data_IF_986734707123
#
_entry.id   IF_986734707123
#
_cell.length_a   1.000
_cell.length_b   1.000
_cell.length_c   1.000
_cell.angle_alpha   90.00
_cell.angle_beta   90.00
_cell.angle_gamma   90.00
#
_symmetry.space_group_name_H-M   'P 1'
#
loop_
_entity.id
_entity.type
_entity.pdbx_description
1 polymer ?
#
# COMPACT_ATOMS: atom_id res chain seq x y z
N UNK A 1 -6.79 18.69 33.30
CA UNK A 1 -8.55 18.47 32.23
C UNK A 1 -8.67 17.53 31.90
N UNK A 2 -9.98 17.28 31.52
CA UNK A 2 -10.32 15.97 31.27
C UNK A 2 -10.51 16.32 29.68
N UNK A 3 -10.30 14.83 28.82
CA UNK A 3 -10.47 15.06 27.31
C UNK A 3 -11.54 15.63 26.69
N UNK A 4 -12.56 15.72 27.48
CA UNK A 4 -13.43 16.39 26.83
C UNK A 4 -13.87 18.40 27.06
N UNK A 5 -12.96 18.37 27.82
CA UNK A 5 -12.97 19.72 28.41
C UNK A 5 -11.73 19.99 27.22
N UNK A 6 -10.60 19.21 27.25
CA UNK A 6 -9.47 19.84 26.20
C UNK A 6 -10.08 19.56 24.49
N UNK A 7 -11.21 18.65 24.27
CA UNK A 7 -11.70 19.05 23.21
C UNK A 7 -12.68 20.64 22.98
N UNK A 8 -13.45 20.66 23.97
CA UNK A 8 -14.14 21.94 23.96
C UNK A 8 -13.49 22.77 23.58
N UNK A 9 -12.29 22.77 24.09
CA UNK A 9 -11.37 24.14 24.91
C UNK A 9 -10.47 24.45 23.15
N UNK A 10 -10.67 22.95 22.00
CA UNK A 10 -10.03 23.08 21.22
C UNK A 10 -10.77 23.66 20.13
N UNK A 11 -11.71 23.19 20.11
CA UNK A 11 -12.83 23.41 19.36
C UNK A 11 -13.48 24.44 19.23
N UNK A 12 -13.64 25.12 20.29
CA UNK A 12 -13.72 26.45 20.63
C UNK A 12 -12.67 27.45 20.25
N UNK A 13 -11.61 26.91 19.76
CA UNK A 13 -9.97 27.82 19.57
C UNK A 13 -9.52 28.64 21.31
N UNK A 14 -10.06 27.94 22.23
CA UNK A 14 -9.59 28.51 23.41
C UNK A 14 -8.22 28.17 23.56
N UNK A 15 -7.45 26.52 23.28
CA UNK A 15 -6.29 26.30 22.94
C UNK A 15 -6.19 25.94 21.23
N UNK A 16 -4.92 26.47 20.96
CA UNK A 16 -4.38 26.67 19.49
C UNK A 16 -3.71 24.72 19.60
N UNK A 17 -3.85 24.31 18.61
CA UNK A 17 -3.40 23.08 17.90
C UNK A 17 -2.29 24.03 16.89
N UNK A 18 -1.06 23.87 17.25
CA UNK A 18 0.04 24.55 16.96
C UNK A 18 1.37 23.54 16.79
N UNK A 19 1.11 22.44 17.44
CA UNK A 19 2.74 21.76 17.66
C UNK A 19 1.80 20.39 17.53
N UNK A 20 3.24 19.05 17.30
CA UNK A 20 2.43 18.04 17.23
C UNK A 20 2.15 17.42 18.56
N UNK A 21 2.35 17.09 19.62
CA UNK A 21 2.13 16.96 20.72
C UNK A 21 0.50 16.94 20.57
N UNK A 22 -0.52 18.09 20.50
CA UNK A 22 -1.21 18.63 20.12
C UNK A 22 -1.94 18.06 19.58
N UNK A 23 -1.60 17.37 18.13
CA UNK A 23 -2.41 17.10 17.31
C UNK A 23 -2.85 15.73 17.24
N UNK A 24 -1.45 14.86 18.85
CA UNK A 24 -1.68 14.04 18.98
C UNK A 24 -2.38 13.80 19.80
N UNK A 25 -2.63 14.25 21.14
CA UNK A 25 -3.28 14.78 21.99
C UNK A 25 -5.45 14.33 21.32
N UNK A 26 -5.86 14.94 20.43
CA UNK A 26 -6.52 15.30 20.05
C UNK A 26 -6.61 13.90 19.11
N UNK A 27 -5.71 13.27 18.41
CA UNK A 27 -5.92 12.31 17.44
C UNK A 27 -6.20 10.82 18.27
N UNK A 28 -5.82 10.99 20.33
CA UNK A 28 -5.86 9.87 20.92
C UNK A 28 -7.23 9.94 21.24
N UNK A 29 -7.76 11.02 21.55
CA UNK A 29 -9.20 11.18 22.25
C UNK A 29 -10.45 10.86 20.73
N UNK A 30 -9.72 11.11 19.69
CA UNK A 30 -11.07 11.12 18.03
C UNK A 30 -10.65 9.73 18.10
N UNK A 31 -9.35 8.85 18.47
CA UNK A 31 -8.98 7.41 17.75
C UNK A 31 -9.74 6.40 19.01
N UNK A 32 -9.82 7.34 20.09
CA UNK A 32 -10.46 5.83 21.48
C UNK A 32 -12.06 5.75 21.35
N UNK A 33 -12.82 7.33 20.84
CA UNK A 33 -14.40 7.35 20.41
C UNK A 33 -14.60 6.98 19.15
N UNK A 34 -13.90 6.80 18.17
CA UNK A 34 -13.86 6.73 16.79
C UNK A 34 -13.40 5.16 16.16
N UNK A 35 -11.80 4.92 16.68
CA UNK A 35 -11.65 3.46 15.90
C UNK A 35 -12.34 2.06 16.26
N UNK A 36 -12.91 2.33 17.18
CA UNK A 36 -13.81 0.77 17.75
C UNK A 36 -14.90 0.50 16.74
N UNK A 37 -15.96 1.50 17.06
CA UNK A 37 -17.21 1.73 17.07
C UNK A 37 -17.74 1.61 16.05
N UNK A 38 -17.20 2.31 14.87
CA UNK A 38 -17.89 2.55 13.34
C UNK A 38 -17.10 3.29 12.90
N UNK A 39 -15.80 3.81 12.90
CA UNK A 39 -15.07 4.95 11.99
C UNK A 39 -13.89 4.52 12.48
N UNK A 40 -12.82 4.34 11.00
CA UNK A 40 -11.47 3.75 10.73
C UNK A 40 -10.79 5.15 10.64
N UNK A 41 -9.27 4.86 10.26
CA UNK A 41 -8.38 5.60 10.54
C UNK A 41 -8.45 6.71 9.84
N UNK A 42 -9.21 6.29 8.37
CA UNK A 42 -9.72 7.67 7.92
C UNK A 42 -10.44 8.68 8.23
N UNK A 43 -11.10 8.62 9.02
CA UNK A 43 -12.36 9.28 9.49
C UNK A 43 -11.62 10.23 10.40
N UNK A 44 -10.55 9.62 11.36
CA UNK A 44 -9.92 10.65 12.36
C UNK A 44 -9.11 11.19 11.80
N UNK A 45 -8.59 10.89 10.57
CA UNK A 45 -7.89 11.65 10.12
C UNK A 45 -8.61 13.09 9.14
N UNK A 46 -9.70 12.51 8.57
CA UNK A 46 -10.51 13.55 7.90
C UNK A 46 -10.80 14.58 8.67
N UNK A 47 -11.39 14.35 10.13
CA UNK A 47 -11.85 15.10 10.82
C UNK A 47 -10.63 16.14 11.45
N UNK A 48 -9.45 15.57 11.55
CA UNK A 48 -8.22 16.47 11.53
C UNK A 48 -8.48 17.77 10.80
N UNK A 49 -8.38 17.09 9.17
CA UNK A 49 -8.11 17.67 8.42
C UNK A 49 -9.08 18.93 8.12
N UNK A 50 -10.28 18.25 8.22
CA UNK A 50 -11.38 19.55 8.14
C UNK A 50 -11.38 20.71 9.48
N UNK A 51 -10.61 20.58 10.91
CA UNK A 51 -10.50 21.18 10.86
C UNK A 51 -8.86 22.25 11.31
N UNK A 52 -7.75 21.53 10.23
CA UNK A 52 -6.74 22.37 9.65
C UNK A 52 -5.41 21.66 9.89
N UNK A 53 -5.80 20.59 11.32
CA UNK A 53 -4.43 19.82 11.81
C UNK A 53 -3.64 18.96 10.86
N UNK A 54 -2.83 18.73 11.33
CA UNK A 54 -1.82 17.60 10.79
C UNK A 54 -0.61 17.84 11.75
N UNK A 55 0.03 15.79 11.13
CA UNK A 55 1.00 15.92 12.07
C UNK A 55 2.39 15.95 10.82
N UNK A 56 2.27 16.50 9.64
CA UNK A 56 3.03 16.74 8.12
C UNK A 56 3.10 18.42 8.70
N UNK A 57 4.50 18.66 8.52
CA UNK A 57 4.70 20.45 7.97
C UNK A 57 4.95 20.56 6.76
N UNK A 58 4.88 22.14 7.00
CA UNK A 58 5.56 22.45 5.57
C UNK A 58 4.94 21.23 3.85
N UNK A 59 5.36 21.14 3.16
CA UNK A 59 4.98 19.86 1.75
C UNK A 59 4.53 18.69 2.34
N UNK A 60 4.50 18.63 3.43
CA UNK A 60 4.15 17.33 4.04
C UNK A 60 2.60 17.67 4.92
N UNK A 61 2.25 18.92 4.90
CA UNK A 61 1.03 19.56 5.62
C UNK A 61 -0.33 18.65 5.05
N UNK A 62 -0.96 18.25 5.80
CA UNK A 62 -2.15 17.33 4.85
C UNK A 62 -1.91 16.10 4.12
N UNK A 63 -0.78 15.46 4.84
CA UNK A 63 -0.56 14.22 3.67
C UNK A 63 -0.95 13.05 4.52
N UNK A 64 -2.00 12.50 3.98
CA UNK A 64 -2.43 11.51 4.18
C UNK A 64 -1.59 10.20 5.28
N UNK A 65 -0.76 10.24 3.89
CA UNK A 65 0.29 8.48 4.82
C UNK A 65 0.83 8.79 6.29
N UNK A 66 1.56 10.13 6.28
CA UNK A 66 2.16 10.93 7.55
C UNK A 66 1.08 10.63 8.45
N UNK A 67 -0.21 11.21 8.46
CA UNK A 67 -1.09 11.36 9.16
C UNK A 67 -1.91 9.77 9.74
N UNK A 68 -1.76 9.31 8.76
CA UNK A 68 -2.44 7.66 9.66
C UNK A 68 -1.42 7.35 9.75
N UNK A 69 0.00 7.13 9.59
CA UNK A 69 0.78 6.95 10.47
C UNK A 69 0.91 6.65 11.86
N UNK A 70 0.48 7.99 12.15
CA UNK A 70 0.61 8.76 14.23
C UNK A 70 -0.65 8.20 14.56
N UNK A 71 -2.14 7.78 13.44
CA UNK A 71 -3.17 7.36 14.11
C UNK A 71 -3.01 5.50 14.29
N UNK A 72 -1.74 5.39 13.40
CA UNK A 72 -1.62 3.72 13.13
C UNK A 72 -0.96 3.30 14.57
N UNK A 73 -0.12 4.30 15.02
CA UNK A 73 1.02 3.90 16.11
C UNK A 73 0.80 4.10 17.46
N UNK A 74 -0.84 4.88 17.47
CA UNK A 74 -2.08 5.24 18.56
C UNK A 74 -2.81 3.66 18.91
N UNK A 75 -3.45 3.33 17.50
CA UNK A 75 -3.83 2.01 17.35
C UNK A 75 -2.87 1.07 18.14
N UNK A 76 -1.54 0.90 17.66
CA UNK A 76 -0.93 -0.40 18.05
C UNK A 76 -0.75 -0.01 19.38
N UNK A 77 -0.43 1.09 20.08
CA UNK A 77 0.11 1.74 21.44
C UNK A 77 -1.60 0.58 22.33
N UNK A 78 -2.93 1.54 21.75
CA UNK A 78 -3.66 0.77 22.32
C UNK A 78 -3.68 -0.95 22.64
N UNK A 79 -3.50 -1.39 21.44
CA UNK A 79 -3.51 -3.01 21.14
C UNK A 79 -2.31 -3.30 21.94
N UNK A 80 -1.13 -3.15 22.40
CA UNK A 80 0.05 -3.70 22.72
C UNK A 80 -0.70 -3.24 24.64
N UNK A 81 -0.89 -2.48 24.85
CA UNK A 81 -1.06 -2.18 26.16
C UNK A 81 -2.54 -3.13 26.59
N UNK A 82 -3.20 -3.86 25.86
CA UNK A 82 -4.53 -4.76 25.86
C UNK A 82 -3.78 -5.97 26.26
N UNK A 83 -2.71 -6.25 25.54
CA UNK A 83 -2.28 -8.27 25.41
C UNK A 83 -0.78 -8.40 26.10
N UNK A 84 0.11 -6.95 26.52
CA UNK A 84 0.68 -7.32 27.39
C UNK A 84 1.00 -6.84 28.76
N UNK A 85 -0.37 -6.69 29.74
CA UNK A 85 -0.80 -6.95 30.47
C UNK A 85 -1.34 -8.33 30.53
N UNK A 86 -0.69 -9.35 30.98
CA UNK A 86 -1.13 -11.09 31.90
C UNK A 86 -2.03 -10.75 33.28
N UNK A 87 -2.45 -9.84 33.15
CA UNK A 87 -3.22 -9.95 34.72
C UNK A 87 -4.23 -9.38 34.73
N UNK A 88 -5.30 -9.98 35.76
CA UNK A 88 -7.01 -9.58 35.59
C UNK A 88 -7.45 -8.55 35.76
N UNK A 89 -6.06 -7.14 36.07
CA UNK A 89 -6.60 -5.71 36.49
C UNK A 89 -5.81 -5.24 35.16
N UNK A 90 -6.47 -5.60 33.63
CA UNK A 90 -6.28 -4.87 32.59
C UNK A 90 -7.06 -3.34 32.40
N UNK A 91 -6.00 -2.32 32.73
CA UNK A 91 -6.68 -0.62 33.10
C UNK A 91 -6.40 -0.63 31.09
N UNK A 92 -7.81 -0.43 30.41
CA UNK A 92 -8.21 0.51 29.17
C UNK A 92 -7.09 1.62 29.14
N UNK A 93 -6.98 2.54 28.54
CA UNK A 93 -6.36 3.87 28.54
C UNK A 93 -8.05 4.38 27.36
N UNK A 94 -8.18 5.17 28.98
CA UNK A 94 -9.32 5.97 28.69
C UNK A 94 -8.71 7.25 27.76
N UNK A 95 -9.78 8.16 26.96
CA UNK A 95 -9.61 9.47 26.36
C UNK A 95 -8.48 10.37 27.63
N UNK A 96 -8.79 10.36 28.74
CA UNK A 96 -8.26 11.04 29.39
C UNK A 96 -6.83 10.67 29.89
N UNK A 97 -6.10 9.41 29.85
CA UNK A 97 -5.00 8.91 30.01
C UNK A 97 -4.07 8.88 29.00
N UNK A 98 -4.16 9.95 28.07
CA UNK A 98 -2.89 10.82 27.53
C UNK A 98 -1.63 10.66 27.54
N UNK A 99 -1.47 11.75 29.19
CA UNK A 99 -0.02 11.90 29.37
C UNK A 99 0.35 10.42 29.86
N UNK A 100 0.10 9.31 30.74
CA UNK A 100 0.20 8.23 30.58
C UNK A 100 0.31 7.56 29.72
N UNK A 101 -0.02 7.08 28.75
CA UNK A 101 -0.23 6.98 27.07
C UNK A 101 1.12 7.12 26.50
N UNK A 102 1.67 8.61 26.19
CA UNK A 102 2.30 8.97 25.73
C UNK A 102 3.75 9.41 26.18
N UNK A 103 3.96 8.94 27.39
CA UNK A 103 5.20 8.48 28.17
C UNK A 103 5.86 7.02 27.81
N UNK A 104 4.98 6.26 28.06
CA UNK A 104 5.21 5.01 27.58
C UNK A 104 5.26 4.92 26.20
N UNK A 105 4.54 5.19 25.19
CA UNK A 105 4.89 5.08 23.86
C UNK A 105 5.68 6.06 23.15
N UNK A 106 6.12 7.31 23.32
CA UNK A 106 6.69 7.80 23.47
C UNK A 106 7.74 8.18 22.16
N UNK A 107 8.76 7.26 21.65
CA UNK A 107 9.58 6.79 21.10
C UNK A 107 8.79 6.23 19.77
N UNK A 108 7.59 6.17 19.68
CA UNK A 108 6.74 5.78 18.38
C UNK A 108 5.98 7.29 18.25
N UNK A 109 6.07 7.79 18.84
CA UNK A 109 4.94 9.39 18.97
C UNK A 109 5.27 10.25 18.83
N UNK A 110 6.43 10.66 19.16
CA UNK A 110 7.41 11.85 18.60
C UNK A 110 7.19 12.09 17.18
N UNK A 111 7.51 13.51 16.96
CA UNK A 111 7.67 14.33 15.92
C UNK A 111 8.56 13.71 14.76
N UNK A 112 9.64 13.36 15.16
CA UNK A 112 10.54 12.65 13.98
C UNK A 112 10.71 10.57 13.97
N UNK A 113 9.50 10.17 14.69
CA UNK A 113 9.56 8.67 14.52
C UNK A 113 8.77 8.73 12.94
N UNK A 114 8.70 8.85 12.65
CA UNK A 114 8.52 8.56 10.88
C UNK A 114 9.44 8.27 9.91
N UNK A 115 10.08 9.18 10.27
CA UNK A 115 12.01 9.18 9.66
C UNK A 115 12.18 7.30 9.29
N UNK A 116 11.99 6.62 10.67
CA UNK A 116 12.60 5.21 10.47
C UNK A 116 11.79 4.44 9.80
N UNK A 117 10.81 4.83 9.57
CA UNK A 117 9.36 3.83 8.23
C UNK A 117 9.81 4.20 7.26
N UNK A 118 10.05 5.78 6.93
CA UNK A 118 9.41 6.19 5.10
C UNK A 118 11.21 7.29 5.02
N UNK A 119 11.39 7.51 3.94
CA UNK A 119 12.14 8.23 2.92
C UNK A 119 11.57 9.59 2.83
N UNK A 120 12.18 10.49 3.31
CA UNK A 120 11.09 11.82 2.90
C UNK A 120 11.28 11.46 1.17
N UNK A 121 11.78 11.34 0.43
CA UNK A 121 11.73 11.03 -0.79
C UNK A 121 10.00 10.88 -1.36
N UNK A 122 9.60 9.27 -0.37
CA UNK A 122 8.66 8.49 -0.34
C UNK A 122 7.67 9.55 -0.25
N UNK A 123 7.60 9.96 0.83
CA UNK A 123 7.28 11.04 1.57
C UNK A 123 6.18 12.33 0.74
N UNK A 124 7.12 12.67 0.10
CA UNK A 124 6.95 14.04 -0.58
C UNK A 124 6.60 13.59 -2.38
N UNK A 125 5.92 12.27 -2.72
CA UNK A 125 5.54 11.79 -3.85
C UNK A 125 3.64 12.47 -3.81
N UNK A 126 3.40 13.22 -4.56
CA UNK A 126 1.54 13.14 -4.35
C UNK A 126 1.10 12.59 -4.26
N UNK A 127 1.28 10.86 -4.55
CA UNK A 127 0.12 9.68 -4.14
C UNK A 127 0.46 9.44 -2.86
N UNK A 128 1.31 10.18 -1.41
CA UNK A 128 1.37 9.74 -0.44
C UNK A 128 0.64 10.72 0.52
N UNK A 129 0.42 11.73 -0.22
CA UNK A 129 -0.35 13.47 0.13
C UNK A 129 -2.05 12.71 0.22
N UNK A 130 -2.22 11.83 -0.94
CA UNK A 130 -3.69 11.47 -1.33
C UNK A 130 -4.16 10.76 -1.04
N UNK A 131 -3.36 9.07 -0.88
CA UNK A 131 -3.59 7.85 -0.57
C UNK A 131 -2.62 7.42 0.55
N UNK A 132 -2.87 6.80 1.87
CA UNK A 132 -2.44 5.49 2.48
C UNK A 132 -1.73 4.73 2.08
N UNK A 133 -0.37 4.83 2.26
CA UNK A 133 0.62 4.05 1.65
C UNK A 133 1.78 3.36 2.97
N UNK A 134 2.03 1.72 2.71
CA UNK A 134 2.73 1.33 3.71
C UNK A 134 4.52 1.79 3.96
N UNK A 135 5.01 2.38 4.70
CA UNK A 135 6.03 2.50 4.70
C UNK A 135 6.82 1.65 3.87
N UNK A 136 8.02 2.42 3.37
CA UNK A 136 8.97 1.69 2.41
C UNK A 136 10.71 1.56 3.07
N UNK A 137 10.82 2.03 4.33
CA UNK A 137 12.39 1.66 5.06
C UNK A 137 12.25 0.60 5.97
N UNK A 138 10.90 0.43 6.61
CA UNK A 138 10.62 -0.80 7.58
C UNK A 138 9.00 -0.93 7.83
N UNK A 139 8.52 -2.42 8.10
CA UNK A 139 7.60 -2.43 8.24
C UNK A 139 6.70 -1.54 9.72
N UNK A 140 5.58 -1.12 9.98
CA UNK A 140 4.68 -0.38 10.90
C UNK A 140 5.21 -1.45 12.79
N UNK A 141 5.48 -0.60 13.58
CA UNK A 141 5.11 -1.19 15.22
C UNK A 141 3.78 -1.69 15.10
N UNK A 142 4.23 -3.09 15.95
CA UNK A 142 3.25 -3.80 16.32
C UNK A 142 2.24 -4.61 15.35
N UNK A 143 2.63 -4.72 14.28
CA UNK A 143 2.32 -5.36 12.67
C UNK A 143 2.34 -6.57 13.36
N UNK A 144 3.25 -7.08 14.48
CA UNK A 144 3.25 -8.29 14.75
C UNK A 144 2.41 -9.17 15.76
N UNK A 145 1.58 -8.41 15.84
CA UNK A 145 0.02 -8.80 16.60
C UNK A 145 0.31 -9.04 18.39
N UNK A 146 -0.81 -9.58 18.88
CA UNK A 146 -0.19 -9.81 20.40
C UNK A 146 0.25 -11.05 21.23
N UNK A 147 0.62 -11.94 20.75
CA UNK A 147 0.74 -13.77 21.09
C UNK A 147 2.45 -13.78 20.60
N UNK A 148 2.91 -12.65 20.16
CA UNK A 148 4.57 -12.78 20.15
C UNK A 148 5.25 -12.53 20.89
N UNK A 149 6.35 -13.44 21.48
CA UNK A 149 7.03 -13.96 22.60
C UNK A 149 8.00 -12.37 22.39
N UNK A 150 9.06 -11.98 23.34
CA UNK A 150 9.73 -10.74 23.64
C UNK A 150 10.83 -11.30 22.60
N UNK A 151 10.93 -12.47 21.96
CA UNK A 151 12.52 -12.42 20.80
C UNK A 151 11.78 -11.67 19.60
N UNK A 152 10.80 -11.17 19.24
CA UNK A 152 10.69 -10.39 18.57
C UNK A 152 11.83 -9.25 18.01
N UNK A 153 12.19 -8.76 19.59
CA UNK A 153 13.17 -7.48 19.53
C UNK A 153 14.27 -8.29 19.31
N UNK A 154 14.88 -9.57 18.97
CA UNK A 154 15.69 -10.23 18.60
C UNK A 154 15.46 -10.55 16.85
N UNK A 155 14.61 -10.44 16.16
CA UNK A 155 14.10 -10.18 14.99
C UNK A 155 14.89 -8.66 13.71
N UNK A 156 15.15 -8.15 14.39
CA UNK A 156 15.88 -6.89 14.06
C UNK A 156 14.96 -6.03 13.03
N UNK A 157 15.50 -5.02 12.85
CA UNK A 157 15.06 -3.53 11.78
C UNK A 157 15.08 -4.20 10.30
N UNK A 158 13.49 -4.46 9.45
CA UNK A 158 13.28 -4.61 8.40
C UNK A 158 12.21 -4.66 7.81
N UNK A 159 12.03 -5.03 6.81
CA UNK A 159 10.60 -5.48 5.85
C UNK A 159 10.08 -6.78 5.40
N UNK A 160 9.30 -7.09 6.63
CA UNK A 160 9.43 -8.43 6.44
C UNK A 160 7.77 -9.17 5.21
N UNK A 161 6.80 -8.16 5.24
CA UNK A 161 5.77 -8.33 4.63
C UNK A 161 5.87 -8.01 3.41
N UNK A 162 6.86 -7.22 3.00
CA UNK A 162 7.31 -6.50 1.73
C UNK A 162 7.39 -7.82 0.64
N UNK A 163 7.89 -8.53 0.61
CA UNK A 163 8.79 -9.45 -0.42
C UNK A 163 7.36 -10.85 -0.41
N UNK A 164 6.71 -11.20 0.67
CA UNK A 164 5.46 -11.96 0.54
C UNK A 164 4.40 -11.14 -0.36
N UNK A 165 4.06 -10.08 0.05
CA UNK A 165 3.19 -9.06 -0.52
C UNK A 165 3.30 -8.79 -2.21
N UNK A 166 4.35 -8.74 -2.49
CA UNK A 166 4.81 -8.40 -4.29
C UNK A 166 4.68 -9.92 -4.49
N UNK A 167 5.39 -10.74 -3.85
CA UNK A 167 5.15 -12.38 -4.59
C UNK A 167 3.20 -12.48 -4.64
N UNK A 168 3.13 -12.36 -3.61
CA UNK A 168 1.04 -12.52 -4.30
C UNK A 168 0.78 -11.78 -4.77
N UNK A 169 1.35 -10.42 -5.46
CA UNK A 169 1.24 -9.80 -6.66
C UNK A 169 1.20 -10.42 -8.20
N UNK A 170 2.78 -10.54 -7.65
CA UNK A 170 3.46 -11.39 -9.14
C UNK A 170 2.56 -12.54 -9.15
N UNK A 171 2.05 -13.36 -8.01
CA UNK A 171 1.43 -14.90 -8.30
C UNK A 171 0.23 -15.14 -9.34
N UNK A 172 -0.55 -13.97 -9.02
CA UNK A 172 -1.77 -13.50 -9.39
C UNK A 172 -1.89 -12.90 -11.07
N UNK A 173 -1.10 -12.31 -11.42
CA UNK A 173 -0.79 -11.54 -12.51
C UNK A 173 -0.83 -12.24 -13.29
N UNK A 174 -0.33 -14.32 -13.83
CA UNK A 174 -0.28 -14.80 -15.03
C UNK A 174 -2.17 -14.94 -15.13
N UNK A 175 -3.09 -14.64 -14.46
CA UNK A 175 -4.23 -14.67 -14.75
C UNK A 175 -4.83 -13.58 -15.27
N UNK A 176 -4.61 -12.06 -14.66
CA UNK A 176 -5.00 -11.39 -15.03
C UNK A 176 -4.14 -10.83 -16.63
N UNK A 177 -3.02 -11.26 -17.24
CA UNK A 177 -2.31 -10.56 -18.31
C UNK A 177 -2.14 -12.01 -18.90
N UNK A 178 -2.89 -12.67 -19.26
CA UNK A 178 -2.92 -14.24 -20.46
C UNK A 178 -1.87 -13.94 -21.82
N UNK A 179 -1.77 -12.53 -22.10
CA UNK A 179 -1.05 -12.46 -23.19
C UNK A 179 0.24 -12.97 -22.98
N UNK A 180 0.40 -12.98 -21.41
CA UNK A 180 2.48 -12.71 -21.15
C UNK A 180 2.13 -14.17 -20.38
N UNK A 181 3.42 -15.62 -20.97
CA UNK A 181 4.00 -16.45 -20.03
C UNK A 181 4.12 -15.86 -18.65
N UNK A 182 4.00 -17.14 -17.61
CA UNK A 182 4.19 -17.31 -16.56
C UNK A 182 5.68 -16.57 -16.37
N UNK A 183 6.89 -17.38 -17.40
CA UNK A 183 7.86 -17.15 -17.18
C UNK A 183 8.59 -15.91 -17.60
N UNK A 184 8.13 -14.94 -18.57
CA UNK A 184 8.09 -13.69 -18.52
C UNK A 184 7.41 -12.44 -17.53
N UNK A 185 6.41 -12.99 -16.90
CA UNK A 185 5.46 -12.40 -15.56
C UNK A 185 6.97 -12.61 -13.97
N UNK A 186 7.47 -12.97 -14.61
CA UNK A 186 8.42 -13.62 -13.18
C UNK A 186 9.45 -13.34 -13.29
N UNK A 187 9.91 -13.27 -15.07
CA UNK A 187 11.74 -12.49 -14.56
C UNK A 187 10.95 -11.08 -14.85
N UNK A 188 10.55 -10.21 -15.83
CA UNK A 188 9.81 -8.65 -14.91
C UNK A 188 9.29 -8.62 -13.69
N UNK A 189 9.09 -9.13 -12.66
CA UNK A 189 9.05 -9.44 -11.44
C UNK A 189 10.13 -9.41 -10.42
N UNK A 190 10.98 -10.08 -11.22
CA UNK A 190 12.55 -10.43 -10.10
C UNK A 190 13.35 -9.43 -10.82
N UNK A 191 13.40 -8.85 -11.90
CA UNK A 191 14.03 -7.56 -12.21
C UNK A 191 13.62 -6.08 -11.72
N UNK A 192 12.47 -6.00 -11.50
CA UNK A 192 11.86 -5.12 -10.58
C UNK A 192 12.03 -4.80 -9.64
N UNK A 193 11.20 -6.07 -9.06
CA UNK A 193 12.01 -6.05 -7.12
C UNK A 193 13.80 -5.68 -7.46
N UNK A 194 14.61 -6.47 -7.76
CA UNK A 194 16.10 -6.02 -7.64
C UNK A 194 16.21 -4.48 -7.97
N UNK A 195 15.72 -4.28 -8.80
CA UNK A 195 16.14 -2.70 -9.16
C UNK A 195 15.61 -1.85 -7.96
N UNK A 196 14.18 -2.29 -7.52
CA UNK A 196 13.39 -1.08 -6.40
C UNK A 196 14.41 -1.21 -5.55
N UNK A 197 14.38 -2.49 -4.82
CA UNK A 197 15.46 -2.09 -3.63
C UNK A 197 16.79 -1.74 -3.54
N UNK A 198 17.91 -1.90 -4.65
CA UNK A 198 18.86 -1.49 -5.11
C UNK A 198 18.88 -0.04 -4.84
N UNK A 199 17.73 0.68 -5.42
CA UNK A 199 17.40 2.01 -5.85
C UNK A 199 16.83 2.31 -4.36
N UNK A 200 16.42 1.96 -3.80
CA UNK A 200 15.81 2.49 -2.42
C UNK A 200 17.20 2.00 -1.34
N UNK A 201 18.16 1.47 -1.16
CA UNK A 201 19.20 1.17 -0.90
C UNK A 201 20.58 2.16 -1.19
N UNK A 202 20.33 2.20 -2.19
CA UNK A 202 21.35 3.80 -2.52
C UNK A 202 21.53 4.74 -1.12
N UNK A 203 20.09 5.09 -1.22
CA UNK A 203 20.18 6.27 0.03
C UNK A 203 19.75 5.50 1.40
N UNK A 204 18.96 4.76 1.40
CA UNK A 204 19.17 3.86 2.79
C UNK A 204 19.46 2.80 3.21
N UNK A 205 21.34 2.30 3.29
CA UNK A 205 21.77 1.53 3.11
C UNK A 205 21.65 -0.52 4.49
N UNK A 206 20.75 0.78 5.13
CA UNK A 206 20.16 -0.38 6.17
C UNK A 206 18.91 -1.12 5.94
N UNK A 207 18.13 -0.58 4.82
CA UNK A 207 17.07 -1.51 4.53
C UNK A 207 17.54 -2.67 3.66
N UNK A 208 16.56 -3.81 4.31
CA UNK A 208 17.67 -5.11 3.72
C UNK A 208 17.95 -5.62 2.31
N UNK A 209 19.16 -6.13 1.65
CA UNK A 209 19.22 -6.08 0.26
C UNK A 209 18.25 -7.33 -0.08
N UNK A 210 17.83 -6.94 -1.69
CA UNK A 210 17.60 -8.14 -2.12
C UNK A 210 18.17 -9.70 -2.25
N UNK A 211 17.23 -10.37 -2.06
CA UNK A 211 17.71 -11.46 -1.95
C UNK A 211 16.69 -12.74 -2.90
N UNK A 212 17.61 -13.49 -4.05
CA UNK A 212 16.68 -14.01 -5.07
C UNK A 212 16.66 -15.41 -4.20
N UNK A 213 16.76 -16.04 -3.12
CA UNK A 213 16.19 -17.05 -2.67
C UNK A 213 15.22 -16.85 -1.99
N UNK A 214 14.82 -15.49 -1.21
CA UNK A 214 13.46 -15.28 -0.53
C UNK A 214 12.34 -14.83 -1.54
N UNK A 215 12.89 -14.04 -3.32
CA UNK A 215 11.84 -13.85 -3.97
C UNK A 215 11.21 -15.16 -4.59
N UNK A 216 12.27 -16.11 -4.48
CA UNK A 216 11.96 -17.51 -5.56
C UNK A 216 11.58 -18.07 -4.28
N UNK A 217 11.39 -18.07 -3.10
CA UNK A 217 10.50 -18.96 -1.94
C UNK A 217 9.33 -18.22 -1.95
N UNK A 218 9.27 -16.81 -1.72
CA UNK A 218 7.66 -16.42 -1.98
C UNK A 218 6.88 -16.37 -3.13
N UNK A 219 7.43 -16.60 -4.46
CA UNK A 219 6.62 -17.01 -5.71
C UNK A 219 6.33 -18.45 -5.80
N UNK A 220 7.34 -18.94 -4.85
CA UNK A 220 6.54 -20.82 -5.42
C UNK A 220 5.86 -20.99 -4.14
N UNK A 221 5.78 -20.31 -2.90
CA UNK A 221 4.88 -20.24 -2.20
C UNK A 221 3.76 -19.64 -2.48
N UNK A 222 3.04 -18.85 -2.89
CA UNK A 222 2.31 -18.03 -3.44
C UNK A 222 1.73 -18.67 -4.89
N UNK A 223 2.37 -19.61 -5.46
CA UNK A 223 2.03 -21.01 -6.47
C UNK A 223 1.99 -19.92 -7.52
N UNK A 224 2.88 -19.49 -8.16
CA UNK A 224 3.18 -18.62 -9.35
C UNK A 224 2.57 -19.91 -10.29
N UNK A 225 3.05 -20.94 -10.16
CA UNK A 225 2.65 -21.69 -11.18
C UNK A 225 1.81 -22.59 -11.17
N UNK A 226 0.78 -22.16 -10.78
CA UNK A 226 -0.72 -22.44 -10.40
C UNK A 226 -1.15 -22.46 -11.64
N UNK A 227 -1.83 -23.71 -12.15
CA UNK A 227 -2.05 -24.03 -13.48
C UNK A 227 -3.44 -24.22 -13.65
N UNK A 228 -4.63 -24.01 -12.66
CA UNK A 228 -5.79 -24.21 -12.27
C UNK A 228 -5.94 -22.54 -12.64
N UNK A 229 -7.67 -22.75 -13.39
CA UNK A 229 -8.46 -21.18 -13.50
C UNK A 229 -9.01 -21.02 -12.58
N UNK A 230 -9.24 -19.68 -12.11
CA UNK A 230 -9.65 -18.81 -11.59
C UNK A 230 -10.83 -18.53 -12.62
N UNK A 231 -12.08 -18.35 -11.79
CA UNK A 231 -13.27 -17.99 -12.62
C UNK A 231 -12.85 -16.20 -12.50
N UNK A 232 -14.02 -15.73 -13.15
CA UNK A 232 -14.08 -14.03 -13.69
C UNK A 232 -13.88 -13.25 -12.32
N UNK A 233 -14.54 -13.62 -11.25
CA UNK A 233 -14.92 -13.09 -9.74
C UNK A 233 -13.82 -13.46 -9.14
N UNK A 234 -12.59 -14.06 -9.15
CA UNK A 234 -11.96 -14.11 -8.16
C UNK A 234 -10.72 -13.97 -8.86
N UNK A 235 -10.90 -13.84 -10.09
CA UNK A 235 -9.25 -13.24 -11.22
C UNK A 235 -9.31 -11.71 -10.82
N UNK A 236 -10.24 -11.24 -10.32
CA UNK A 236 -10.41 -9.32 -9.85
C UNK A 236 -11.19 -9.37 -9.07
N UNK A 237 -10.86 -9.95 -7.99
CA UNK A 237 -10.70 -10.00 -6.67
C UNK A 237 -9.91 -8.87 -6.57
N UNK A 238 -10.29 -8.23 -4.98
CA UNK A 238 -8.87 -7.01 -4.35
C UNK A 238 -7.88 -7.68 -4.22
N UNK A 239 -6.85 -6.67 -3.74
CA UNK A 239 -5.36 -7.49 -3.41
C UNK A 239 -6.07 -8.02 -1.77
N UNK A 240 -6.12 -9.29 -1.41
CA UNK A 240 -6.67 -9.88 -0.35
C UNK A 240 -5.29 -10.15 0.76
N UNK A 241 -4.60 -10.26 -0.08
CA UNK A 241 -3.04 -10.32 0.72
C UNK A 241 -3.25 -9.66 2.23
N UNK A 242 -3.22 -8.73 2.75
CA UNK A 242 -3.61 -8.20 4.06
C UNK A 242 -4.58 -8.58 4.54
N UNK A 243 -5.69 -9.09 4.41
CA UNK A 243 -6.69 -9.60 4.95
C UNK A 243 -6.67 -11.20 5.49
N UNK A 244 -6.02 -11.52 4.49
CA UNK A 244 -5.32 -13.10 4.63
C UNK A 244 -4.04 -12.60 5.88
N UNK A 245 -3.24 -11.90 5.54
CA UNK A 245 -2.12 -11.69 6.61
C UNK A 245 -3.04 -11.52 8.00
N UNK A 246 -4.11 -10.21 7.93
CA UNK A 246 -4.58 -10.21 9.45
C UNK A 246 -5.04 -11.67 9.76
N UNK A 247 -5.56 -12.03 9.29
CA UNK A 247 -6.52 -13.60 9.61
C UNK A 247 -5.37 -15.23 9.95
N UNK A 248 -3.99 -14.54 9.83
CA UNK A 248 -3.33 -15.24 10.51
C UNK A 248 -2.83 -16.34 9.40
N UNK A 249 -3.04 -16.02 7.91
CA UNK A 249 -3.54 -17.03 7.49
C UNK A 249 -1.95 -17.37 6.37
N UNK A 250 -1.53 -16.14 6.73
CA UNK A 250 0.24 -16.60 6.02
C UNK A 250 1.27 -16.62 7.44
N UNK A 251 2.29 -17.11 7.00
CA UNK A 251 3.37 -17.36 8.27
C UNK A 251 4.62 -16.53 7.56
N UNK A 252 4.75 -15.16 7.40
CA UNK A 252 6.06 -14.42 7.05
C UNK A 252 7.14 -14.82 7.16
N UNK A 253 7.36 -15.85 8.10
CA UNK A 253 8.89 -16.48 8.48
C UNK A 253 8.68 -17.52 8.28
N UNK A 254 7.78 -18.60 7.82
CA UNK A 254 7.91 -19.57 7.31
C UNK A 254 8.86 -20.30 6.71
N UNK A 255 9.78 -19.55 5.25
CA UNK A 255 10.87 -19.54 4.98
C UNK A 255 12.17 -19.79 5.99
N UNK A 256 12.22 -19.24 6.94
CA UNK A 256 13.05 -19.73 7.95
C UNK A 256 12.83 -21.28 8.57
N UNK A 257 12.02 -21.87 8.09
CA UNK A 257 12.03 -23.66 8.37
C UNK A 257 12.77 -24.20 7.56
N UNK A 258 13.10 -23.79 5.97
CA UNK A 258 14.00 -24.28 5.22
C UNK A 258 14.99 -23.54 5.10
N UNK A 259 15.51 -22.41 5.68
CA UNK A 259 16.83 -21.58 4.96
C UNK A 259 17.51 -21.52 6.50
N UNK A 260 18.61 -21.51 6.90
CA UNK A 260 19.25 -21.18 8.03
C UNK A 260 19.91 -19.39 7.71
N UNK A 261 19.68 -18.94 8.66
CA UNK A 261 20.43 -17.65 8.46
C UNK A 261 22.14 -17.26 7.82
N UNK A 262 23.03 -18.35 8.04
CA UNK A 262 23.77 -18.21 7.26
C UNK A 262 23.39 -18.18 5.74
N UNK A 263 22.27 -19.53 5.69
CA UNK A 263 22.33 -19.50 3.55
C UNK A 263 21.86 -18.09 3.00
N UNK A 264 20.81 -17.89 3.61
CA UNK A 264 19.83 -17.05 3.01
C UNK A 264 20.93 -15.11 3.16
N UNK A 265 21.32 -15.14 4.64
CA UNK A 265 22.43 -13.70 4.55
C UNK A 265 23.42 -13.78 3.59
N UNK A 266 23.54 -14.75 2.73
CA UNK A 266 24.92 -15.63 2.18
C UNK A 266 25.24 -14.43 0.65
N UNK A 267 25.75 -14.41 0.08
CA UNK A 267 26.28 -12.96 -1.03
C UNK A 267 25.20 -14.20 -2.60
N UNK A 268 25.85 -15.66 -2.40
CA UNK A 268 25.30 -16.52 -2.90
C UNK A 268 23.68 -17.01 -3.23
N UNK A 269 23.07 -16.44 -1.71
CA UNK A 269 21.34 -16.52 -2.21
C UNK A 269 21.06 -14.88 -2.48
N UNK A 270 21.76 -13.57 -2.39
CA UNK A 270 21.83 -12.56 -2.58
C UNK A 270 21.53 -12.60 -4.87
N UNK A 271 22.39 -13.39 -5.32
CA UNK A 271 22.93 -13.51 -6.56
C UNK A 271 21.50 -14.54 -7.51
N UNK A 272 21.39 -15.38 -6.70
CA UNK A 272 21.04 -16.76 -7.29
C UNK A 272 19.72 -17.83 -6.31
N UNK A 273 18.98 -18.29 -6.34
CA UNK A 273 18.59 -18.93 -6.12
C UNK A 273 18.68 -19.98 -5.40
N UNK A 274 19.03 -20.80 -3.52
CA UNK A 274 19.85 -21.48 -3.44
C UNK A 274 18.93 -22.58 -3.08
N UNK A 275 19.09 -24.00 -2.87
CA UNK A 275 18.26 -25.04 -2.07
C UNK A 275 18.11 -24.91 -1.00
N UNK A 276 17.29 -25.27 0.13
CA UNK A 276 16.88 -24.88 1.45
C UNK A 276 18.03 -26.09 1.98
N UNK A 277 18.27 -25.44 3.21
CA UNK A 277 19.71 -26.50 3.84
C UNK A 277 19.22 -27.03 5.22
N UNK A 278 17.78 -26.57 5.44
CA UNK A 278 16.97 -26.95 6.37
C UNK A 278 15.59 -28.08 5.94
N UNK A 279 14.81 -28.89 7.32
CA UNK A 279 14.24 -29.97 6.67
C UNK A 279 12.77 -29.63 6.56
N UNK A 280 12.40 -28.00 6.83
CA UNK A 280 11.02 -27.39 6.88
C UNK A 280 10.06 -27.59 7.71
N UNK A 281 10.56 -28.49 8.66
CA UNK A 281 10.08 -29.23 9.98
C UNK A 281 9.87 -27.79 11.51
N UNK A 282 10.82 -27.02 11.10
CA UNK A 282 10.70 -25.81 12.04
C UNK A 282 9.33 -25.04 12.30
N UNK A 283 8.84 -25.12 13.46
CA UNK A 283 7.43 -24.24 13.35
C UNK A 283 8.12 -22.98 13.43
N UNK A 284 7.62 -21.60 13.02
CA UNK A 284 7.66 -20.26 12.86
C UNK A 284 7.06 -20.21 14.28
N UNK A 285 7.83 -19.19 15.09
CA UNK A 285 8.09 -18.56 16.30
C UNK A 285 6.56 -17.24 16.05
N UNK A 286 6.49 -17.26 14.54
CA UNK A 286 5.85 -15.52 14.39
C UNK A 286 4.86 -15.60 13.19
N UNK A 287 3.40 -15.57 14.67
CA UNK A 287 2.29 -16.06 13.47
C UNK A 287 1.63 -14.64 13.57
N UNK A 288 0.42 -14.13 12.90
CA UNK A 288 -0.50 -12.69 13.02
C UNK A 288 0.27 -11.73 13.07
N UNK A 289 1.19 -11.26 11.88
CA UNK A 289 2.63 -10.30 11.67
C UNK A 289 1.32 -9.41 10.50
N UNK A 290 1.54 -8.17 10.29
CA UNK A 290 1.54 -7.21 9.19
C UNK A 290 0.40 -6.38 9.65
N UNK A 291 0.08 -6.18 10.71
CA UNK A 291 -1.46 -5.25 11.31
C UNK A 291 -1.03 -4.69 12.56
N UNK A 292 -1.36 -3.48 12.41
CA UNK A 292 -1.31 -2.62 14.34
C UNK A 292 -1.83 -2.68 15.01
N UNK A 293 -2.68 -3.49 15.50
CA UNK A 293 -3.84 -4.04 16.28
C UNK A 293 -4.07 -5.11 16.03
N UNK A 294 -3.38 -6.43 15.21
CA UNK A 294 -3.73 -7.58 15.75
C UNK A 294 -5.00 -7.91 15.16
N UNK A 295 -5.89 -7.73 14.15
CA UNK A 295 -6.76 -8.07 13.91
C UNK A 295 -7.50 -9.13 13.51
N UNK A 296 -8.02 -10.47 14.02
CA UNK A 296 -8.63 -11.17 13.48
C UNK A 296 -9.66 -11.45 12.76
N UNK A 297 -9.79 -10.60 12.43
CA UNK A 297 -10.77 -10.90 11.15
C UNK A 297 -10.89 -9.40 10.07
N UNK A 298 -10.85 -10.44 9.12
CA UNK A 298 -11.15 -9.23 7.25
C UNK A 298 -11.45 -7.77 7.57
N UNK A 299 -12.22 -8.25 8.17
CA UNK A 299 -14.11 -7.31 7.86
C UNK A 299 -13.43 -6.25 8.99
N UNK A 300 -12.55 -6.28 10.24
CA UNK A 300 -12.50 -5.37 11.05
C UNK A 300 -10.96 -4.77 10.38
N UNK A 301 -10.73 -5.32 10.12
CA UNK A 301 -9.11 -4.82 9.53
C UNK A 301 -9.46 -3.71 8.59
N UNK A 302 -10.49 -4.63 7.37
CA UNK A 302 -10.94 -2.71 6.48
C UNK A 302 -11.98 -1.87 7.46
N UNK A 303 -12.86 -1.76 8.02
CA UNK A 303 -13.21 -0.71 8.43
C UNK A 303 -12.40 -0.40 9.18
N UNK A 304 -11.59 -0.67 10.11
CA UNK A 304 -10.30 -0.02 10.77
C UNK A 304 -9.61 0.98 10.00
N UNK A 305 -9.43 0.93 8.22
CA UNK A 305 -8.42 1.19 7.26
C UNK A 305 -6.72 1.27 7.63
N UNK A 306 -6.64 -0.22 8.06
CA UNK A 306 -5.06 -0.63 7.90
C UNK A 306 -4.99 -0.86 6.70
N UNK A 307 -5.58 -1.43 5.50
CA UNK A 307 -5.52 -1.91 4.30
C UNK A 307 -4.80 -0.30 4.02
N UNK A 308 -3.71 -0.67 3.04
CA UNK A 308 -3.30 0.55 2.14
C UNK A 308 -4.38 0.67 1.13
N UNK A 309 -4.13 2.18 0.82
CA UNK A 309 -5.08 2.30 -0.60
C UNK A 309 -4.34 1.82 -1.89
N UNK A 310 -2.87 1.76 -1.67
CA UNK A 310 -1.74 1.85 -2.90
C UNK A 310 -0.99 0.83 -2.36
N UNK A 311 -0.52 -0.29 -3.52
CA UNK A 311 0.19 -0.66 -3.46
C UNK A 311 1.86 0.05 -2.90
N UNK A 312 2.73 -1.37 -2.93
CA UNK A 312 4.15 -0.48 -2.44
C UNK A 312 5.01 -0.39 -3.62
N UNK A 313 5.75 0.54 -3.71
CA UNK A 313 6.88 0.77 -4.72
C UNK A 313 7.22 -0.54 -5.60
N UNK A 314 7.48 -1.76 -4.88
CA UNK A 314 7.88 -2.83 -5.57
C UNK A 314 6.50 -3.40 -6.53
N UNK A 315 5.28 -3.37 -6.20
CA UNK A 315 4.07 -3.62 -6.52
C UNK A 315 4.04 -3.06 -7.91
N UNK A 316 4.10 -1.81 -7.93
CA UNK A 316 3.73 -0.60 -8.60
C UNK A 316 4.88 -0.66 -9.85
N UNK A 317 5.81 -0.43 -9.67
CA UNK A 317 6.92 -0.86 -10.40
C UNK A 317 6.86 -2.20 -11.37
N UNK A 318 6.41 -3.18 -11.15
CA UNK A 318 6.05 -4.58 -10.91
C UNK A 318 4.80 -4.57 -12.48
N UNK A 319 4.10 -3.69 -11.98
CA UNK A 319 2.33 -4.22 -12.46
C UNK A 319 2.72 -2.64 -13.61
N UNK A 320 3.52 -1.60 -13.48
CA UNK A 320 3.98 -1.22 -14.62
C UNK A 320 4.68 -1.52 -15.70
N UNK A 321 5.52 -2.39 -15.50
CA UNK A 321 6.48 -3.18 -16.60
C UNK A 321 5.24 -4.35 -17.01
N UNK A 322 4.77 -4.88 -16.50
CA UNK A 322 3.70 -5.66 -17.34
C UNK A 322 3.06 -4.96 -17.83
N UNK A 323 2.16 -4.03 -17.45
CA UNK A 323 1.55 -3.34 -18.59
C UNK A 323 1.69 -3.07 -19.77
N UNK A 324 3.16 -1.95 -19.86
CA UNK A 324 4.14 -1.87 -20.87
C UNK A 324 4.65 -3.01 -21.82
N UNK A 325 4.48 -4.45 -21.06
CA UNK A 325 5.12 -5.73 -22.15
C UNK A 325 3.75 -6.24 -22.45
N UNK A 326 3.15 -5.90 -22.33
CA UNK A 326 1.47 -6.66 -22.52
C UNK A 326 1.46 -5.39 -24.12
N UNK A 327 1.47 -4.06 -23.81
CA UNK A 327 0.95 -3.30 -24.87
C UNK A 327 2.02 -2.69 -25.78
N UNK A 328 3.39 -3.64 -25.59
CA UNK A 328 4.79 -3.94 -26.73
C UNK A 328 4.30 -4.08 -28.23
N UNK A 329 3.94 -2.89 -28.96
CA UNK A 329 4.11 -3.45 -30.27
C UNK A 329 2.65 -3.67 -30.90
N UNK A 330 1.86 -3.57 -29.79
CA UNK A 330 0.29 -3.65 -29.96
C UNK A 330 -0.14 -2.23 -30.57
N UNK A 331 -0.96 -2.44 -31.84
CA UNK A 331 -1.60 -1.09 -32.78
C UNK A 331 -2.69 -0.54 -32.09
N UNK A 332 -3.16 0.71 -32.36
CA UNK A 332 -3.99 0.98 -31.63
C UNK A 332 -5.46 0.39 -32.07
N UNK A 333 -5.65 0.04 -33.28
CA UNK A 333 -6.80 -0.66 -33.59
C UNK A 333 -7.01 -2.12 -32.75
N UNK A 334 -6.26 -2.71 -32.64
CA UNK A 334 -5.64 -3.43 -31.93
C UNK A 334 -5.90 -4.01 -30.50
N UNK A 335 -6.30 -2.95 -29.81
CA UNK A 335 -6.73 -3.11 -28.27
C UNK A 335 -7.43 -3.69 -27.75
N UNK A 336 -7.06 -4.56 -26.97
CA UNK A 336 -8.17 -5.81 -26.18
C UNK A 336 -8.48 -4.96 -24.78
N UNK A 337 -9.49 -4.32 -24.87
CA UNK A 337 -10.16 -3.65 -24.05
C UNK A 337 -10.89 -4.31 -22.40
N UNK A 338 -10.57 -5.59 -22.67
CA UNK A 338 -10.70 -6.57 -21.46
C UNK A 338 -9.58 -6.60 -20.51
N UNK A 339 -8.70 -6.27 -20.94
CA UNK A 339 -7.05 -6.15 -20.71
C UNK A 339 -7.19 -4.71 -19.74
N UNK A 340 -6.50 -4.36 -18.91
CA UNK A 340 -6.73 -2.81 -18.02
C UNK A 340 -5.31 -2.41 -19.31
N UNK A 341 -4.12 -2.52 -18.81
CA UNK A 341 -3.22 -2.09 -19.60
C UNK A 341 -3.56 -1.30 -20.95
N UNK A 342 -4.25 -2.38 -22.02
CA UNK A 342 -4.97 -1.77 -22.93
C UNK A 342 -5.90 -0.87 -22.66
N UNK A 343 -6.73 -0.70 -21.94
CA UNK A 343 -7.82 0.03 -21.67
C UNK A 343 -7.07 1.46 -21.23
N UNK A 344 -6.05 1.03 -20.19
CA UNK A 344 -5.19 2.48 -19.90
C UNK A 344 -4.11 3.24 -20.90
N UNK A 345 -3.74 2.66 -21.78
CA UNK A 345 -3.06 2.30 -23.36
C UNK A 345 -4.18 3.68 -23.68
N UNK A 346 -5.27 3.18 -24.36
CA UNK A 346 -6.40 3.67 -25.33
C UNK A 346 -6.78 5.23 -24.82
N UNK A 347 -6.78 5.51 -23.05
CA UNK A 347 -7.32 6.50 -22.87
C UNK A 347 -6.12 7.61 -23.00
N UNK A 348 -4.77 7.09 -22.66
CA UNK A 348 -3.75 7.77 -22.70
C UNK A 348 -3.68 8.19 -23.69
N UNK A 349 -4.22 7.37 -25.12
CA UNK A 349 -4.19 7.89 -26.65
C UNK A 349 -4.63 8.75 -27.03
N UNK A 350 -6.53 8.75 -26.07
CA UNK A 350 -7.62 9.26 -26.43
C UNK A 350 -6.89 10.92 -25.79
N UNK A 351 -6.20 11.06 -24.93
CA UNK A 351 -5.85 12.55 -24.60
C UNK A 351 -5.09 13.10 -25.28
N UNK A 352 -4.34 12.84 -25.98
CA UNK A 352 -3.45 13.17 -27.60
C UNK A 352 -4.48 13.86 -28.76
N UNK A 353 -5.66 13.57 -28.83
CA UNK A 353 -6.98 13.81 -29.98
C UNK A 353 -7.35 15.26 -29.10
N UNK A 354 -7.64 15.64 -30.89
CA UNK A 354 -8.60 17.05 -30.94
C UNK A 354 -9.63 16.75 -30.34
N UNK A 355 -10.28 15.55 -30.57
CA UNK A 355 -12.22 15.48 -30.10
C UNK A 355 -11.63 14.33 -28.87
N UNK A 356 -11.28 14.46 -27.89
CA UNK A 356 -10.80 13.49 -27.00
C UNK A 356 -12.27 12.88 -26.71
N UNK A 357 -13.50 13.42 -26.59
CA UNK A 357 -14.83 13.02 -26.24
C UNK A 357 -14.86 12.13 -26.96
N UNK A 358 -15.25 12.25 -28.05
CA UNK A 358 -15.36 11.03 -29.50
C UNK A 358 -14.71 9.64 -29.00
N UNK A 359 -13.41 9.83 -28.64
CA UNK A 359 -12.77 8.81 -28.52
C UNK A 359 -12.78 8.01 -27.58
N UNK A 360 -13.09 8.75 -26.70
CA UNK A 360 -14.04 8.23 -25.13
C UNK A 360 -15.17 7.72 -25.32
N UNK A 361 -15.72 8.45 -26.49
CA UNK A 361 -16.98 7.10 -26.14
C UNK A 361 -17.10 6.06 -27.21
N UNK A 362 -15.98 6.05 -27.69
CA UNK A 362 -15.51 4.60 -28.65
C UNK A 362 -14.94 3.87 -27.37
N UNK A 363 -14.22 4.33 -26.81
CA UNK A 363 -13.53 3.35 -25.59
C UNK A 363 -14.00 2.76 -24.76
N UNK A 364 -15.25 4.00 -23.58
CA UNK A 364 -16.40 2.72 -22.78
C UNK A 364 -17.24 2.24 -24.36
N UNK A 365 -17.99 2.35 -25.49
CA UNK A 365 -18.74 1.14 -25.82
C UNK A 365 -17.86 -0.12 -26.02
N UNK A 366 -16.49 -0.32 -26.30
CA UNK A 366 -15.81 -1.25 -26.32
C UNK A 366 -15.43 -1.85 -24.72
N UNK A 367 -15.14 -1.01 -23.83
CA UNK A 367 -14.96 -1.74 -22.36
C UNK A 367 -16.08 -2.40 -22.17
N UNK A 368 -17.49 -1.47 -21.95
CA UNK A 368 -19.00 -1.70 -21.44
C UNK A 368 -19.27 -3.78 -22.47
N UNK A 369 -18.89 -3.39 -24.24
CA UNK A 369 -18.49 -4.95 -24.11
C UNK A 369 -17.81 -5.93 -24.17
N UNK A 370 -16.62 -5.16 -23.63
CA UNK A 370 -15.72 -6.98 -23.51
C UNK A 370 -16.25 -7.07 -22.12
N UNK A 371 -16.86 -7.13 -21.10
CA UNK A 371 -17.00 -7.75 -20.06
C UNK A 371 -18.22 -7.11 -19.35
N UNK A 372 -19.29 -7.17 -19.82
CA UNK A 372 -20.66 -6.53 -19.15
C UNK A 372 -20.20 -5.47 -18.17
N UNK A 373 -19.71 -4.23 -18.34
CA UNK A 373 -19.54 -3.23 -17.01
C UNK A 373 -20.90 -2.71 -16.85
N UNK A 374 -20.90 -2.07 -15.71
CA UNK A 374 -22.42 -0.65 -15.63
C UNK A 374 -21.16 0.44 -16.98
N UNK A 375 -22.54 1.25 -17.38
CA UNK A 375 -22.12 1.95 -18.12
C UNK A 375 -21.22 3.10 -17.78
N UNK A 376 -22.25 3.76 -16.38
CA UNK A 376 -21.83 5.03 -15.82
C UNK A 376 -20.76 4.66 -14.75
N UNK A 377 -20.68 3.37 -14.55
CA UNK A 377 -18.98 3.41 -13.51
C UNK A 377 -18.01 3.32 -14.55
N UNK A 378 -17.94 2.79 -15.96
CA UNK A 378 -16.70 3.31 -17.14
C UNK A 378 -16.59 4.55 -17.49
N UNK A 379 -17.58 5.01 -17.70
CA UNK A 379 -17.97 6.71 -18.16
C UNK A 379 -17.00 7.09 -17.18
N UNK A 380 -17.57 7.17 -15.67
CA UNK A 380 -16.63 7.77 -14.53
C UNK A 380 -15.19 7.91 -14.24
N UNK A 381 -14.97 6.17 -14.75
CA UNK A 381 -13.74 5.51 -14.65
C UNK A 381 -12.52 6.24 -15.74
N UNK A 382 -13.37 6.61 -16.68
CA UNK A 382 -12.33 6.98 -18.31
C UNK A 382 -12.13 8.45 -17.59
N UNK A 383 -13.35 9.36 -17.30
CA UNK A 383 -13.01 10.70 -16.97
C UNK A 383 -11.74 10.92 -15.96
N UNK A 384 -11.81 10.14 -15.01
CA UNK A 384 -11.20 9.85 -13.96
C UNK A 384 -9.48 9.48 -14.24
N UNK A 385 -8.93 8.75 -15.41
CA UNK A 385 -8.09 8.21 -15.64
C UNK A 385 -7.38 9.19 -16.71
N UNK A 386 -8.47 9.89 -17.46
CA UNK A 386 -8.08 11.29 -18.70
C UNK A 386 -7.88 12.01 -17.79
N UNK A 387 -8.22 12.68 -16.06
CA UNK A 387 -7.98 13.30 -15.72
C UNK A 387 -5.87 13.46 -15.19
N UNK A 388 -5.69 12.62 -15.09
CA UNK A 388 -4.55 11.85 -14.38
C UNK A 388 -3.64 12.07 -15.56
N UNK A 389 -4.19 11.90 -16.86
CA UNK A 389 -3.00 11.46 -17.87
C UNK A 389 -3.31 12.49 -18.80
N UNK A 390 -3.89 13.94 -18.69
CA UNK A 390 -3.51 14.67 -18.88
C UNK A 390 -2.46 15.64 -18.87
N UNK A 391 -1.99 15.80 -17.71
CA UNK A 391 -1.18 16.59 -17.66
C UNK A 391 0.43 16.23 -18.16
N UNK A 392 0.39 14.72 -18.45
CA UNK A 392 1.63 14.15 -19.11
C UNK A 392 1.32 14.43 -20.65
N UNK A 393 0.26 14.61 -20.91
CA UNK A 393 0.24 14.69 -22.53
C UNK A 393 0.32 16.29 -22.82
N UNK A 394 -0.25 17.14 -21.83
CA UNK A 394 0.05 18.72 -22.20
C UNK A 394 2.03 19.13 -21.99
N UNK A 395 2.55 17.97 -21.58
CA UNK A 395 4.01 18.42 -21.89
C UNK A 395 4.79 17.52 -23.25
N UNK A 396 3.90 16.80 -23.56
CA UNK A 396 4.65 16.56 -24.76
C UNK A 396 2.98 16.57 -25.95
N UNK A 397 3.13 17.56 -26.64
CA UNK A 397 2.40 18.26 -27.74
C UNK A 397 1.61 17.40 -28.86
N UNK A 398 2.81 16.30 -28.78
CA UNK A 398 2.30 15.18 -30.32
C UNK A 398 2.19 13.57 -29.38
N UNK A 399 1.51 12.92 -29.81
CA UNK A 399 1.73 11.38 -29.38
C UNK A 399 3.24 10.63 -29.93
N UNK A 400 3.86 10.03 -29.21
CA UNK A 400 5.00 9.89 -29.27
C UNK A 400 5.01 8.78 -30.37
N UNK A 401 5.98 9.07 -31.20
CA UNK A 401 6.16 8.28 -33.14
C UNK A 401 6.85 6.90 -32.72
N UNK A 402 7.18 6.87 -31.42
CA UNK A 402 8.03 5.42 -31.49
C UNK A 402 7.75 4.70 -30.43
N UNK A 403 7.52 3.49 -30.61
CA UNK A 403 6.59 2.53 -29.25
C UNK A 403 7.52 2.66 -28.18
N UNK A 404 9.03 2.76 -28.12
CA UNK A 404 9.89 3.02 -27.02
C UNK A 404 9.23 4.37 -26.51
N UNK A 405 8.82 5.41 -26.91
CA UNK A 405 8.68 6.85 -25.94
C UNK A 405 7.51 6.73 -25.57
N UNK A 406 6.29 6.01 -26.30
CA UNK A 406 4.71 5.57 -26.11
C UNK A 406 5.14 4.67 -24.75
N UNK A 407 6.04 3.43 -24.81
CA UNK A 407 6.20 2.69 -23.49
C UNK A 407 6.63 3.56 -22.24
N UNK A 408 7.70 3.97 -22.59
CA UNK A 408 8.01 4.69 -21.52
C UNK A 408 7.50 6.38 -21.13
N UNK A 409 6.52 6.51 -21.52
CA UNK A 409 5.40 7.65 -21.29
C UNK A 409 4.34 6.83 -20.45
N UNK A 410 3.86 5.78 -20.77
CA UNK A 410 2.70 4.64 -20.21
C UNK A 410 3.43 4.33 -19.00
N UNK A 411 4.81 3.69 -18.95
CA UNK A 411 5.69 3.16 -17.43
C UNK A 411 5.79 4.73 -17.01
N UNK A 412 5.69 5.87 -16.62
CA UNK A 412 6.22 7.15 -16.12
C UNK A 412 4.89 7.81 -15.38
N UNK A 413 4.20 7.46 -16.40
CA UNK A 413 2.27 7.74 -15.90
C UNK A 413 1.71 6.87 -14.84
N UNK A 414 2.37 5.70 -15.08
CA UNK A 414 1.89 4.60 -14.08
C UNK A 414 2.38 3.98 -12.68
N UNK A 415 3.99 4.34 -12.91
CA UNK A 415 4.72 4.73 -11.39
C UNK A 415 3.76 5.74 -11.08
N UNK A 416 4.14 6.71 -11.28
CA UNK A 416 3.94 7.98 -10.50
C UNK A 416 1.95 8.18 -10.21
N UNK A 417 1.60 7.35 -10.98
CA UNK A 417 -0.18 7.09 -10.48
C UNK A 417 -0.38 5.65 -10.33
N UNK A 418 -0.33 4.56 -9.76
CA UNK A 418 -0.66 3.30 -8.75
C UNK A 418 -1.65 3.58 -8.68
N UNK A 419 -2.40 3.91 -8.24
CA UNK A 419 -4.18 4.03 -8.44
C UNK A 419 -4.64 3.56 -9.44
N UNK A 420 -4.43 3.78 -10.65
CA UNK A 420 -4.34 3.61 -12.16
C UNK A 420 -4.64 2.02 -11.96
N UNK A 421 -4.37 1.32 -11.66
CA UNK A 421 -3.71 -0.13 -10.97
C UNK A 421 -4.96 -0.43 -10.58
N UNK A 422 -5.77 0.18 -9.49
CA UNK A 422 -7.08 -0.50 -8.91
C UNK A 422 -8.18 -0.24 -9.82
N UNK A 423 -8.71 -1.26 -9.20
CA UNK A 423 -10.04 -1.70 -10.58
C UNK A 423 -11.52 -0.94 -9.50
N UNK A 424 -11.62 -1.15 -8.59
CA UNK A 424 -12.92 0.04 -7.86
C UNK A 424 -12.89 -0.82 -6.38
N UNK A 425 -13.85 0.32 -5.55
CA UNK A 425 -13.75 1.03 -3.85
C UNK A 425 -13.65 -0.27 -3.21
N UNK A 426 -12.75 -0.49 -2.48
CA UNK A 426 -12.44 -1.75 -1.13
C UNK A 426 -13.52 -1.78 -0.41
N UNK A 427 -13.52 -0.29 -0.15
CA UNK A 427 -14.51 0.27 1.45
C UNK A 427 -14.62 1.52 0.95
N UNK A 428 -16.32 1.59 1.70
CA UNK A 428 -17.23 3.11 1.64
C UNK A 428 -16.20 3.76 2.23
N UNK A 429 -15.59 3.43 2.79
CA UNK A 429 -14.27 4.64 3.44
C UNK A 429 -12.74 4.59 3.15
N UNK A 430 -12.91 3.95 2.17
CA UNK A 430 -11.17 4.17 1.03
C UNK A 430 -11.52 5.17 0.19
N UNK A 431 -10.49 6.20 -0.19
CA UNK A 431 -10.41 7.05 -1.00
C UNK A 431 -9.60 6.55 -1.98
N UNK A 432 -8.98 5.38 -2.23
CA UNK A 432 -8.33 4.67 -3.07
C UNK A 432 -8.77 4.73 -4.67
N UNK A 433 -10.07 5.00 -4.63
CA UNK A 433 -10.73 5.41 -6.32
C UNK A 433 -11.27 6.95 -5.95
N UNK A 434 -11.22 7.74 -5.60
CA UNK A 434 -11.58 9.28 -5.41
C UNK A 434 -10.76 9.85 -5.98
N UNK A 435 -10.62 10.31 -7.27
CA UNK A 435 -9.46 10.47 -8.80
C UNK A 435 -9.74 11.50 -8.32
N UNK A 436 -10.18 12.79 -7.28
CA UNK A 436 -10.78 14.12 -7.24
C UNK A 436 -9.25 14.41 -7.28
N UNK A 437 -8.65 15.42 -7.87
CA UNK A 437 -7.61 16.14 -7.62
C UNK A 437 -7.93 17.07 -6.93
N UNK A 438 -7.27 17.91 -5.64
CA UNK A 438 -7.58 18.50 -4.50
C UNK A 438 -7.29 19.94 -5.66
N UNK A 439 -8.24 20.94 -5.14
CA UNK A 439 -8.17 21.92 -5.70
C UNK A 439 -6.56 22.97 -5.94
N UNK A 440 -6.01 23.50 -7.45
CA UNK A 440 -5.00 23.83 -7.50
C UNK A 440 -5.11 24.53 -6.43
N UNK A 441 -4.10 25.01 -5.28
CA UNK A 441 -3.73 25.47 -4.19
C UNK A 441 -4.31 26.81 -4.10
N UNK A 442 -5.18 27.89 -3.59
CA UNK A 442 -5.58 28.81 -3.48
C UNK A 442 -4.37 29.80 -3.07
#
# INVERSE_FOLDING_TARGET
MSAEEFRAKVESGEIPVDCHDRVLQIAFIDTEDGLWFENGVFDVVDKLHARGWSFGQGDLKFNRTLDIFYVAQIGAGYHRNNYETSDDTKVFFTADDFDTFYAQYHHWLNQEAWRQYYSPNFLAQPATARFYRLPDLQDLPDSSGPRLPEKLQQKGIGHFTKIPRWSYTVARTPERSPTLSITTITQIGLSTLQQTMSRLRKDHPNVQPYSATQASFWLKHMKIDYSGTLNKKQRWRPNEFDGYVAQGGWDMWEWEAHYSRKLWESMEAQIAPVEPDLDGTRESEVRWCGMPDGCYVEYEARLRGWLPELGSEEEIEFLAAVAVKETEGIEMGDLDYAMRSHMLLGVMRAAFEMEPETHMEDIKRCIVQADEYDEGKVEQWIREVHMVMKPYVQKSDVWPDTIKDRNELLRQILIENGQLFGRWKLSPTSKEFSFELLPTSI
#
